data_IF_809188577678
#
_entry.id   IF_809188577678
#
_cell.length_a   1.000
_cell.length_b   1.000
_cell.length_c   1.000
_cell.angle_alpha   90.00
_cell.angle_beta   90.00
_cell.angle_gamma   90.00
#
_symmetry.space_group_name_H-M   'P 1'
#
loop_
_entity.id
_entity.type
_entity.pdbx_description
1 polymer ?
#
# COMPACT_ATOMS: atom_id res chain seq x y z
N UNK A 1 -4.64 13.84 -3.06
CA UNK A 1 -3.68 15.08 -3.61
C UNK A 1 -2.79 14.64 -4.35
N UNK A 2 -2.90 15.67 -5.66
CA UNK A 2 -1.95 14.92 -6.54
C UNK A 2 -1.10 15.68 -7.14
N UNK A 3 -0.03 14.92 -8.08
CA UNK A 3 1.47 15.85 -7.75
C UNK A 3 1.58 17.12 -8.01
N UNK A 4 0.60 17.57 -9.41
CA UNK A 4 0.32 19.35 -9.66
C UNK A 4 -0.84 19.45 -9.41
N UNK A 5 -1.51 20.92 -9.06
CA UNK A 5 -2.65 21.29 -9.19
C UNK A 5 -2.69 21.47 -10.80
N UNK A 6 -4.74 21.74 -10.82
CA UNK A 6 -4.70 22.01 -12.28
C UNK A 6 -4.57 23.61 -12.68
N UNK A 7 -4.49 24.19 -11.57
CA UNK A 7 -4.22 25.38 -12.00
C UNK A 7 -2.87 25.53 -12.34
N UNK A 8 -1.84 24.96 -11.73
CA UNK A 8 -0.58 25.06 -12.03
C UNK A 8 -0.18 24.31 -13.71
N UNK A 9 -1.26 23.60 -13.97
CA UNK A 9 -0.85 22.98 -14.85
C UNK A 9 -1.70 23.70 -16.27
N UNK A 10 -2.29 24.54 -16.14
CA UNK A 10 -3.54 25.45 -17.13
C UNK A 10 -2.10 26.46 -17.20
N UNK A 11 -1.82 27.04 -16.19
CA UNK A 11 -0.89 28.34 -16.25
C UNK A 11 0.38 27.45 -17.12
N UNK A 12 0.74 26.37 -16.91
CA UNK A 12 2.27 25.73 -18.01
C UNK A 12 1.77 25.53 -19.83
N UNK A 13 0.01 25.48 -19.74
CA UNK A 13 -0.23 24.92 -21.20
C UNK A 13 -0.21 26.44 -21.81
N UNK A 14 -0.34 27.98 -21.54
CA UNK A 14 -0.38 28.87 -21.79
C UNK A 14 -1.29 28.74 -22.60
N UNK A 15 -2.63 28.55 -22.82
CA UNK A 15 -3.80 27.97 -23.44
C UNK A 15 -5.44 28.76 -22.58
N UNK A 16 -6.36 29.37 -23.15
CA UNK A 16 -7.49 29.82 -22.21
C UNK A 16 -8.20 28.41 -22.41
N UNK A 17 -8.53 28.12 -21.22
CA UNK A 17 -9.51 26.49 -21.33
C UNK A 17 -10.90 27.45 -21.23
N UNK A 18 -11.29 26.98 -21.71
CA UNK A 18 -13.11 27.02 -21.67
C UNK A 18 -14.22 26.79 -19.99
N UNK A 19 -14.32 28.03 -19.58
CA UNK A 19 -14.94 27.59 -18.09
C UNK A 19 -15.90 26.00 -18.63
N UNK A 20 -15.50 25.48 -17.55
CA UNK A 20 -16.28 23.61 -17.76
C UNK A 20 -15.62 22.51 -18.59
N UNK A 21 -14.56 22.87 -19.23
CA UNK A 21 -13.63 22.10 -19.85
C UNK A 21 -13.39 20.47 -18.53
N UNK A 22 -14.13 19.74 -18.70
CA UNK A 22 -13.91 18.48 -18.10
C UNK A 22 -13.02 17.37 -18.55
N UNK A 23 -12.61 17.79 -19.55
CA UNK A 23 -11.71 17.10 -19.89
C UNK A 23 -10.54 17.25 -19.40
N UNK A 24 -9.54 18.59 -19.01
CA UNK A 24 -8.27 18.83 -18.82
C UNK A 24 -8.36 18.12 -17.06
N UNK A 25 -8.95 18.26 -16.54
CA UNK A 25 -9.05 18.07 -15.21
C UNK A 25 -8.88 16.04 -15.24
N UNK A 26 -9.24 15.41 -15.89
CA UNK A 26 -9.32 14.54 -16.04
C UNK A 26 -8.21 13.60 -16.89
N UNK A 27 -7.60 14.48 -17.89
CA UNK A 27 -6.39 14.23 -18.32
C UNK A 27 -5.12 14.34 -17.37
N UNK A 28 -5.04 15.40 -16.60
CA UNK A 28 -4.10 15.45 -15.66
C UNK A 28 -4.48 14.54 -14.31
N UNK A 29 -5.74 13.87 -13.93
CA UNK A 29 -5.58 12.97 -13.19
C UNK A 29 -4.98 11.08 -14.06
N UNK A 30 -5.45 11.49 -15.14
CA UNK A 30 -4.53 9.73 -15.94
C UNK A 30 -3.15 10.22 -15.54
N UNK A 31 -2.20 11.49 -15.98
CA UNK A 31 -1.24 11.91 -16.21
C UNK A 31 -0.31 11.40 -14.67
N UNK A 32 -0.87 12.16 -13.52
CA UNK A 32 -0.83 11.58 -12.09
C UNK A 32 -0.43 9.85 -12.01
N UNK A 33 -1.70 9.47 -12.55
CA UNK A 33 -1.56 8.41 -12.16
C UNK A 33 -0.69 7.09 -13.07
N UNK A 34 -0.32 7.96 -14.09
CA UNK A 34 0.71 7.02 -14.92
C UNK A 34 2.09 7.71 -14.49
N UNK A 35 2.37 8.16 -13.46
CA UNK A 35 3.44 8.93 -13.50
C UNK A 35 3.41 8.26 -11.99
N UNK A 36 2.87 7.95 -11.19
CA UNK A 36 2.75 6.99 -9.77
C UNK A 36 3.09 5.41 -10.36
N UNK A 37 1.90 4.79 -11.42
CA UNK A 37 2.60 3.52 -11.85
C UNK A 37 3.65 3.33 -12.86
N UNK A 38 4.34 4.41 -13.25
CA UNK A 38 5.85 4.39 -13.57
C UNK A 38 6.99 4.49 -12.79
N UNK A 39 6.50 5.34 -11.76
CA UNK A 39 7.67 5.00 -10.55
C UNK A 39 7.33 4.65 -9.16
N UNK A 40 6.26 3.15 -9.78
CA UNK A 40 5.72 2.67 -8.57
C UNK A 40 5.60 2.64 -7.34
N UNK A 41 5.55 3.66 -6.86
CA UNK A 41 5.16 4.71 -5.88
C UNK A 41 4.06 5.67 -5.98
N UNK A 42 3.84 6.34 -4.45
CA UNK A 42 3.14 7.66 -4.37
C UNK A 42 3.84 8.74 -3.85
N UNK A 43 3.88 9.75 -4.27
CA UNK A 43 4.36 10.94 -4.27
C UNK A 43 3.80 11.76 -2.92
N UNK A 44 2.59 11.98 -2.96
CA UNK A 44 2.12 12.81 -1.69
C UNK A 44 2.00 11.76 -0.22
N UNK A 45 2.07 12.89 0.55
CA UNK A 45 2.43 12.24 2.12
C UNK A 45 1.32 11.51 2.64
N UNK A 46 1.26 10.48 3.02
CA UNK A 46 0.22 9.41 3.97
C UNK A 46 1.01 8.40 5.00
N UNK A 47 -0.09 8.54 5.75
CA UNK A 47 0.16 7.06 6.76
C UNK A 47 0.20 5.99 5.85
N UNK A 48 1.08 4.31 6.30
CA UNK A 48 1.15 3.43 5.34
C UNK A 48 1.08 2.26 6.69
N UNK A 49 0.96 1.21 6.62
CA UNK A 49 0.78 -0.29 7.58
C UNK A 49 0.84 -0.90 6.81
N UNK A 50 2.01 -1.61 6.59
CA UNK A 50 2.69 -1.90 5.23
C UNK A 50 3.64 -3.84 5.69
N UNK A 51 3.12 -4.71 4.93
CA UNK A 51 4.01 -5.73 5.47
C UNK A 51 4.83 -6.45 4.29
N UNK A 52 6.31 -6.96 4.82
CA UNK A 52 7.35 -7.23 4.17
C UNK A 52 8.00 -8.66 4.34
N UNK A 53 8.19 -9.20 3.04
CA UNK A 53 9.31 -10.34 3.26
C UNK A 53 10.25 -9.84 3.63
N UNK A 54 10.63 -10.90 4.87
CA UNK A 54 12.06 -11.01 4.77
C UNK A 54 13.02 -11.80 4.23
N UNK A 55 14.22 -11.18 4.03
CA UNK A 55 15.03 -12.20 3.03
C UNK A 55 16.21 -12.44 4.22
N UNK A 56 16.53 -11.93 4.63
CA UNK A 56 17.35 -12.38 5.61
C UNK A 56 18.59 -11.32 5.90
N UNK A 57 18.39 -10.52 4.72
CA UNK A 57 19.88 -9.06 4.45
C UNK A 57 19.55 -8.15 5.52
N UNK A 58 20.87 -7.58 5.62
CA UNK A 58 20.41 -6.15 6.23
C UNK A 58 19.68 -5.12 6.33
N UNK A 59 19.13 -5.11 4.85
CA UNK A 59 18.58 -3.85 4.21
C UNK A 59 17.20 -4.52 4.03
N UNK A 60 15.89 -3.52 4.12
CA UNK A 60 14.84 -3.50 3.92
C UNK A 60 14.53 -2.26 3.19
N UNK A 61 13.97 -2.19 1.89
CA UNK A 61 13.30 -1.36 0.97
C UNK A 61 12.13 -0.71 0.98
N UNK A 62 12.11 -0.09 1.99
CA UNK A 62 10.35 0.70 2.35
C UNK A 62 9.90 0.90 0.29
N UNK A 63 8.58 0.95 0.76
CA UNK A 63 7.70 1.21 -1.34
C UNK A 63 7.35 2.46 -0.96
N UNK A 64 7.34 3.56 -0.23
CA UNK A 64 7.13 4.65 -0.34
C UNK A 64 8.21 5.77 0.56
N UNK A 65 8.29 6.78 0.13
CA UNK A 65 9.76 7.56 0.42
C UNK A 65 9.74 9.02 -0.23
N UNK A 66 10.24 10.40 0.22
CA UNK A 66 10.91 10.03 1.48
C UNK A 66 10.07 9.77 2.78
N UNK A 67 10.47 8.98 3.72
CA UNK A 67 9.91 9.12 4.97
C UNK A 67 10.01 9.80 6.28
N UNK A 68 8.87 10.15 6.39
CA UNK A 68 9.19 11.62 7.46
C UNK A 68 8.38 11.23 8.91
N UNK A 69 8.09 10.54 8.77
CA UNK A 69 8.22 9.43 10.39
C UNK A 69 8.02 7.90 10.70
N UNK A 70 8.31 7.30 11.03
CA UNK A 70 8.54 5.66 11.51
C UNK A 70 7.65 5.65 12.76
N UNK A 71 7.00 5.22 13.11
CA UNK A 71 6.12 5.11 14.50
C UNK A 71 6.38 3.73 14.60
N UNK A 72 6.19 2.39 13.97
CA UNK A 72 6.44 1.36 14.48
C UNK A 72 7.44 0.32 13.29
N UNK A 73 8.51 -0.68 13.60
CA UNK A 73 8.66 -1.78 12.68
C UNK A 73 8.71 -2.98 13.97
N UNK A 74 8.37 -3.78 13.20
CA UNK A 74 7.94 -5.39 13.92
C UNK A 74 8.41 -6.22 13.06
N UNK A 75 9.80 -7.02 13.18
CA UNK A 75 10.61 -8.15 12.69
C UNK A 75 10.01 -9.47 12.52
N UNK A 76 9.31 -9.69 13.18
CA UNK A 76 8.52 -10.87 13.38
C UNK A 76 6.58 -11.17 13.77
N UNK A 77 6.18 -12.41 13.81
CA UNK A 77 4.94 -12.41 14.15
C UNK A 77 4.70 -13.16 15.41
N UNK A 78 3.81 -13.20 16.48
CA UNK A 78 3.43 -13.91 17.54
C UNK A 78 2.39 -14.47 17.50
N UNK A 79 1.90 -15.65 18.40
CA UNK A 79 0.88 -16.09 18.03
C UNK A 79 0.06 -15.27 19.15
N UNK A 80 -1.32 -14.76 19.40
CA UNK A 80 -1.87 -13.86 20.49
C UNK A 80 -3.03 -14.55 20.89
N UNK A 81 -4.02 -15.07 19.81
CA UNK A 81 -4.75 -15.67 19.96
C UNK A 81 -5.09 -16.87 19.13
N UNK A 82 -5.53 -17.82 20.05
CA UNK A 82 -5.36 -19.40 18.97
C UNK A 82 -7.23 -19.66 19.37
N UNK A 83 -7.49 -20.72 18.21
CA UNK A 83 -9.04 -20.78 17.88
C UNK A 83 -9.08 -22.52 17.62
N UNK A 84 -9.93 -23.42 17.66
CA UNK A 84 -10.51 -24.13 17.26
C UNK A 84 -11.92 -24.68 17.00
N UNK A 85 -12.48 -25.10 16.16
CA UNK A 85 -13.67 -25.96 16.16
C UNK A 85 -13.50 -26.84 17.15
N UNK A 86 -14.82 -27.49 17.67
CA UNK A 86 -14.89 -28.71 18.74
C UNK A 86 -15.76 -29.86 18.54
N UNK A 87 -16.17 -29.35 17.27
CA UNK A 87 -17.25 -30.39 16.13
C UNK A 87 -16.12 -31.52 15.53
N UNK A 88 -16.76 -32.75 15.43
CA UNK A 88 -15.82 -33.94 14.64
C UNK A 88 -16.39 -33.96 13.30
N UNK A 89 -16.02 -33.33 12.75
CA UNK A 89 -16.49 -33.23 10.98
C UNK A 89 -15.38 -32.39 10.17
N UNK A 90 -15.95 -32.42 8.35
CA UNK A 90 -15.52 -32.62 7.34
C UNK A 90 -14.72 -31.26 6.93
N UNK A 91 -15.36 -29.70 7.06
CA UNK A 91 -14.47 -28.58 7.01
C UNK A 91 -14.68 -27.65 8.29
N UNK A 92 -13.66 -26.63 8.32
CA UNK A 92 -13.80 -25.81 9.53
C UNK A 92 -12.29 -24.58 9.34
N UNK A 93 -12.90 -23.81 9.05
CA UNK A 93 -11.78 -22.35 8.91
C UNK A 93 -11.30 -21.60 9.71
N UNK A 94 -10.84 -20.71 9.69
CA UNK A 94 -10.15 -19.47 10.59
C UNK A 94 -9.60 -18.79 9.65
N UNK A 95 -10.44 -17.25 9.48
CA UNK A 95 -9.80 -15.78 8.50
C UNK A 95 -10.22 -14.98 9.08
N UNK A 96 -8.77 -14.31 9.26
CA UNK A 96 -8.88 -12.76 9.64
C UNK A 96 -8.63 -11.71 8.74
N UNK A 97 -9.77 -10.86 8.36
CA UNK A 97 -9.44 -9.83 7.26
C UNK A 97 -9.39 -8.52 7.97
N UNK A 98 -9.64 -7.67 7.35
CA UNK A 98 -9.33 -6.34 7.70
C UNK A 98 -10.04 -6.00 8.54
N UNK A 99 -11.38 -6.60 8.83
CA UNK A 99 -12.41 -5.71 9.76
C UNK A 99 -12.78 -6.80 10.93
N UNK A 100 -12.33 -8.04 10.48
CA UNK A 100 -12.84 -9.04 11.60
C UNK A 100 -12.32 -10.67 11.52
N UNK A 101 -12.49 -11.21 12.17
CA UNK A 101 -12.53 -12.36 11.92
C UNK A 101 -13.76 -13.33 11.50
N UNK A 102 -13.40 -14.41 10.60
CA UNK A 102 -14.72 -15.34 9.86
C UNK A 102 -14.39 -16.59 10.61
N UNK A 103 -15.41 -17.39 11.22
CA UNK A 103 -15.18 -18.79 11.53
C UNK A 103 -15.84 -19.70 10.63
N UNK A 104 -15.51 -20.47 9.71
CA UNK A 104 -17.02 -20.93 8.58
C UNK A 104 -16.24 -22.78 9.14
N UNK A 105 -17.67 -22.73 9.78
CA UNK A 105 -18.45 -24.32 9.55
C UNK A 105 -19.06 -25.12 8.73
N UNK A 106 -18.90 -25.98 7.94
CA UNK A 106 -19.38 -26.93 6.74
C UNK A 106 -20.54 -25.52 5.60
N UNK A 107 -19.41 -24.98 5.64
CA UNK A 107 -19.87 -23.30 4.49
C UNK A 107 -20.57 -22.35 5.18
N UNK A 108 -20.74 -22.81 6.01
CA UNK A 108 -22.05 -21.74 7.07
C UNK A 108 -20.97 -20.73 8.07
N UNK A 109 -20.79 -19.42 7.92
CA UNK A 109 -20.04 -18.41 8.04
C UNK A 109 -20.16 -17.95 9.39
N UNK A 110 -19.63 -17.59 10.19
CA UNK A 110 -19.62 -16.84 11.85
C UNK A 110 -18.91 -15.81 11.84
N UNK A 111 -19.51 -14.55 11.72
CA UNK A 111 -18.21 -13.19 11.42
C UNK A 111 -18.41 -12.52 12.59
N UNK A 112 -16.92 -12.27 13.11
CA UNK A 112 -16.94 -11.14 14.71
C UNK A 112 -16.20 -9.89 13.67
N UNK A 113 -16.58 -9.13 14.14
CA UNK A 113 -16.04 -7.44 13.67
C UNK A 113 -15.13 -6.61 14.46
N UNK A 114 -14.15 -6.05 14.25
CA UNK A 114 -13.25 -5.63 15.14
C UNK A 114 -13.94 -4.31 15.98
N UNK A 115 -15.00 -4.00 15.19
CA UNK A 115 -15.64 -2.52 16.17
C UNK A 115 -16.39 -3.18 17.21
N UNK A 116 -16.68 -4.62 17.04
CA UNK A 116 -17.86 -4.72 18.02
C UNK A 116 -17.06 -5.28 19.20
N UNK A 117 -16.37 -5.86 18.92
CA UNK A 117 -15.07 -7.10 19.59
C UNK A 117 -13.94 -6.04 19.80
N UNK A 118 -13.69 -4.57 20.35
CA UNK A 118 -12.08 -4.07 20.42
C UNK A 118 -10.90 -4.53 20.58
N UNK A 119 -10.99 -5.65 21.86
CA UNK A 119 -10.17 -6.69 22.33
C UNK A 119 -10.08 -8.02 21.88
N UNK A 120 -9.19 -8.40 21.92
CA UNK A 120 -9.12 -9.93 22.00
C UNK A 120 -9.80 -10.75 23.25
N UNK A 121 -10.13 -9.83 24.69
CA UNK A 121 -10.78 -10.54 25.09
C UNK A 121 -12.46 -10.64 25.10
N UNK A 122 -12.31 -9.25 24.27
CA UNK A 122 -14.10 -9.26 23.87
C UNK A 122 -13.75 -10.28 22.88
N UNK A 123 -13.03 -10.52 21.80
CA UNK A 123 -13.14 -11.67 20.72
C UNK A 123 -13.44 -12.81 21.10
N UNK A 124 -12.44 -13.09 21.53
CA UNK A 124 -12.34 -14.42 22.54
C UNK A 124 -13.71 -14.86 23.23
N UNK A 125 -14.23 -14.03 24.00
CA UNK A 125 -15.40 -14.06 24.71
C UNK A 125 -16.71 -14.33 23.41
N UNK A 126 -16.79 -13.55 22.82
CA UNK A 126 -17.59 -13.89 21.67
C UNK A 126 -17.78 -14.90 20.71
N UNK A 127 -16.50 -15.56 20.37
CA UNK A 127 -15.98 -16.91 20.03
C UNK A 127 -16.40 -17.92 20.64
N UNK A 128 -15.87 -18.23 21.84
CA UNK A 128 -16.12 -18.73 23.20
C UNK A 128 -17.52 -18.69 23.75
N UNK A 129 -18.86 -18.06 22.92
CA UNK A 129 -19.95 -17.91 23.07
C UNK A 129 -20.66 -18.60 22.14
N UNK A 130 -20.17 -18.93 20.53
CA UNK A 130 -20.62 -19.77 19.56
C UNK A 130 -20.14 -21.49 19.84
N UNK A 131 -21.48 -21.81 19.67
CA UNK A 131 -21.14 -23.17 20.14
C UNK A 131 -20.56 -23.77 18.99
N UNK A 132 -19.61 -25.04 19.51
CA UNK A 132 -19.04 -25.68 18.80
C UNK A 132 -17.85 -25.14 18.19
N UNK A 133 -16.88 -23.92 19.09
CA UNK A 133 -15.80 -23.05 18.42
C UNK A 133 -15.24 -22.73 20.13
N UNK A 134 -13.84 -22.62 20.34
CA UNK A 134 -13.46 -22.37 21.36
C UNK A 134 -12.04 -21.56 20.70
N UNK A 135 -11.71 -20.26 22.22
CA UNK A 135 -10.82 -19.36 21.68
C UNK A 135 -10.24 -19.08 23.40
N UNK A 136 -8.69 -19.12 22.87
CA UNK A 136 -7.74 -19.09 24.14
C UNK A 136 -7.07 -18.12 23.87
N UNK A 137 -6.33 -17.03 24.65
CA UNK A 137 -5.48 -16.41 24.42
C UNK A 137 -3.93 -17.00 24.78
N UNK A 138 -2.60 -16.76 24.26
CA UNK A 138 -2.16 -16.95 24.45
C UNK A 138 -1.33 -16.77 25.81
N UNK A 139 -1.37 -15.62 26.43
CA UNK A 139 -0.87 -15.59 27.83
C UNK A 139 -1.93 -13.97 27.71
N UNK A 140 -2.15 -13.99 29.63
CA UNK A 140 -2.52 -12.80 29.77
C UNK A 140 -1.98 -11.25 29.40
N UNK A 141 -0.95 -11.18 28.98
CA UNK A 141 -0.68 -9.71 28.12
C UNK A 141 -1.73 -9.71 27.24
N UNK A 142 -1.90 -10.50 26.44
CA UNK A 142 -2.72 -10.42 24.75
C UNK A 142 -3.84 -9.96 25.21
N UNK A 143 -4.53 -9.99 26.72
CA UNK A 143 -5.87 -9.49 27.41
C UNK A 143 -6.50 -8.23 26.29
N UNK A 144 -5.71 -7.18 26.79
CA UNK A 144 -6.10 -5.59 26.14
C UNK A 144 -5.82 -5.43 24.25
N UNK A 145 -4.92 -6.16 24.08
CA UNK A 145 -4.35 -5.74 22.20
C UNK A 145 -5.84 -5.74 21.92
N UNK A 146 -5.82 -4.97 20.61
CA UNK A 146 -6.68 -4.50 19.89
C UNK A 146 -7.24 -5.51 19.17
N UNK A 147 -8.15 -6.28 19.02
CA UNK A 147 -8.52 -6.96 17.54
C UNK A 147 -8.06 -6.78 16.19
N UNK A 148 -7.77 -5.46 15.94
CA UNK A 148 -7.49 -4.50 14.87
C UNK A 148 -5.66 -5.16 14.73
N UNK A 149 -5.26 -5.13 15.39
CA UNK A 149 -3.72 -5.74 15.44
C UNK A 149 -3.42 -7.09 15.22
N UNK A 150 -4.74 -8.18 14.77
CA UNK A 150 -4.33 -9.31 13.98
C UNK A 150 -4.09 -9.25 12.66
N UNK A 151 -3.00 -10.12 12.36
CA UNK A 151 -2.17 -10.13 10.93
C UNK A 151 -3.16 -10.97 9.96
N UNK A 152 -3.79 -10.73 8.82
CA UNK A 152 -4.52 -11.18 7.65
C UNK A 152 -3.64 -12.63 7.43
N UNK A 153 -5.04 -13.58 7.85
CA UNK A 153 -4.94 -14.86 7.81
C UNK A 153 -5.48 -15.17 7.03
N UNK A 154 -5.57 -16.25 6.29
CA UNK A 154 -7.06 -16.58 5.08
C UNK A 154 -7.17 -18.42 5.76
N UNK A 155 -8.08 -19.05 5.72
CA UNK A 155 -8.28 -20.35 5.86
C UNK A 155 -7.71 -21.52 6.32
N UNK A 156 -6.96 -20.92 7.84
CA UNK A 156 -6.51 -21.74 8.74
C UNK A 156 -7.52 -22.97 9.26
N UNK A 157 -7.27 -24.28 8.79
CA UNK A 157 -7.67 -25.17 8.52
C UNK A 157 -7.84 -25.21 10.44
N UNK A 158 -9.50 -25.41 11.14
CA UNK A 158 -9.09 -26.04 12.92
C UNK A 158 -10.23 -26.77 13.00
N UNK A 159 -10.31 -27.65 12.13
CA UNK A 159 -11.00 -29.01 12.30
C UNK A 159 -10.20 -29.85 13.84
N UNK A 160 -11.88 -30.83 14.50
CA UNK A 160 -11.15 -32.15 15.49
C UNK A 160 -10.48 -31.27 16.45
N UNK A 161 -11.02 -29.64 17.30
CA UNK A 161 -10.34 -29.07 18.08
C UNK A 161 -9.07 -28.67 17.68
N UNK A 162 -8.19 -28.86 16.69
CA UNK A 162 -7.33 -28.49 16.21
C UNK A 162 -6.76 -26.92 16.15
N UNK A 163 -6.03 -26.56 17.66
CA UNK A 163 -5.59 -25.28 17.47
C UNK A 163 -4.69 -24.25 16.02
N UNK A 164 -5.59 -23.46 15.81
CA UNK A 164 -4.98 -22.12 14.72
C UNK A 164 -4.22 -21.13 15.70
N UNK A 165 -2.95 -20.36 15.35
CA UNK A 165 -2.46 -19.47 15.79
C UNK A 165 -3.39 -18.73 14.87
N UNK A 166 -3.70 -17.13 15.74
CA UNK A 166 -4.30 -15.90 15.01
C UNK A 166 -2.83 -15.05 15.52
N UNK A 167 -2.22 -14.42 14.94
CA UNK A 167 -0.86 -13.79 15.00
C UNK A 167 -1.27 -11.90 14.96
N UNK A 168 -0.15 -11.64 16.13
CA UNK A 168 -0.36 -10.16 15.70
C UNK A 168 1.11 -10.13 15.24
N UNK A 169 1.86 -8.62 14.93
CA UNK A 169 3.23 -8.47 14.96
C UNK A 169 3.65 -8.15 16.44
N UNK A 170 4.88 -9.07 16.32
CA UNK A 170 5.69 -9.11 17.46
C UNK A 170 6.05 -7.46 17.62
N UNK A 171 6.92 -7.23 18.95
CA UNK A 171 7.48 -6.27 19.76
C UNK A 171 8.00 -5.60 18.94
N UNK A 172 7.75 -4.17 18.70
CA UNK A 172 8.20 -3.28 18.21
C UNK A 172 10.24 -3.52 18.72
N UNK A 173 10.54 -2.95 17.06
CA UNK A 173 12.21 -3.46 16.75
C UNK A 173 12.68 -2.16 17.65
N UNK A 174 13.58 -1.77 18.20
CA UNK A 174 14.56 -0.84 19.22
C UNK A 174 15.99 -0.20 18.75
N UNK A 175 16.65 -1.37 17.76
CA UNK A 175 17.38 -1.09 17.08
C UNK A 175 17.63 -1.41 15.85
N UNK A 176 17.41 -0.25 14.96
CA UNK A 176 18.03 0.15 13.62
C UNK A 176 18.14 1.09 12.76
N UNK A 177 18.77 1.26 11.72
CA UNK A 177 19.00 2.77 11.07
C UNK A 177 17.83 3.15 9.63
N UNK A 178 17.26 4.40 9.66
CA UNK A 178 16.62 5.07 8.78
C UNK A 178 17.19 5.84 7.60
N UNK A 179 17.57 5.31 6.34
CA UNK A 179 17.62 6.71 5.53
C UNK A 179 16.23 7.27 5.20
N UNK A 180 15.79 8.71 5.58
CA UNK A 180 14.56 8.69 4.98
C UNK A 180 14.29 8.71 3.95
N UNK A 181 15.66 9.50 2.71
CA UNK A 181 15.38 9.94 1.30
C UNK A 181 15.09 9.01 0.87
N UNK A 182 16.13 7.50 1.19
CA UNK A 182 15.41 6.45 -0.06
C UNK A 182 14.69 5.44 0.23
N UNK A 183 14.09 5.76 1.82
CA UNK A 183 13.28 4.75 2.41
C UNK A 183 13.95 3.43 2.58
N UNK A 184 15.30 3.45 3.34
CA UNK A 184 16.19 2.45 3.44
C UNK A 184 16.25 1.84 4.98
N UNK A 185 15.85 1.00 5.15
CA UNK A 185 16.00 0.31 6.82
C UNK A 185 16.98 -0.62 6.82
N UNK A 186 17.63 -0.24 7.39
CA UNK A 186 19.08 -1.38 8.08
C UNK A 186 19.15 -1.84 9.40
N UNK A 187 19.35 -3.13 9.70
CA UNK A 187 19.46 -3.85 10.85
C UNK A 187 20.43 -4.90 10.70
N UNK A 188 21.40 -4.25 12.14
CA UNK A 188 22.92 -4.90 11.64
C UNK A 188 22.72 -6.60 12.09
N UNK A 189 21.41 -6.68 12.60
CA UNK A 189 21.59 -8.51 12.68
C UNK A 189 21.19 -8.93 11.75
N UNK A 190 19.89 -8.51 10.57
CA UNK A 190 19.47 -8.76 9.31
C UNK A 190 18.04 -8.91 9.76
N UNK A 191 17.12 -8.53 8.67
CA UNK A 191 15.56 -8.61 8.68
C UNK A 191 15.35 -10.40 8.63
N UNK A 192 14.55 -11.10 9.05
CA UNK A 192 14.76 -12.00 9.84
C UNK A 192 13.76 -13.11 8.24
N UNK A 193 14.52 -13.90 7.52
CA UNK A 193 13.20 -14.20 6.92
C UNK A 193 12.19 -14.57 6.63
N UNK A 194 11.15 -14.48 6.02
CA UNK A 194 9.74 -14.81 6.21
C UNK A 194 9.03 -14.13 5.08
N UNK A 195 7.57 -14.55 5.08
CA UNK A 195 6.62 -13.99 4.28
C UNK A 195 5.62 -13.42 5.08
N UNK A 196 5.46 -11.82 4.72
CA UNK A 196 4.91 -10.44 5.17
C UNK A 196 5.24 -10.28 7.21
N UNK A 197 6.14 -10.93 7.03
CA UNK A 197 6.62 -11.24 8.55
C UNK A 197 7.26 -9.83 9.36
N UNK A 198 7.33 -8.81 8.53
CA UNK A 198 8.25 -7.46 8.92
C UNK A 198 6.87 -6.08 8.93
N UNK A 199 6.60 -6.13 9.93
CA UNK A 199 5.42 -5.00 9.49
C UNK A 199 6.22 -3.67 9.65
N UNK A 200 6.10 -2.52 8.76
CA UNK A 200 6.13 -1.09 9.22
C UNK A 200 5.15 -0.12 9.04
N UNK A 201 4.77 0.64 10.01
CA UNK A 201 4.47 1.64 10.25
C UNK A 201 4.91 3.17 10.03
N UNK A 202 4.03 3.86 9.18
CA UNK A 202 5.41 5.10 8.93
C UNK A 202 4.40 6.05 7.90
N UNK A 203 5.05 7.39 8.22
CA UNK A 203 4.23 8.73 7.18
C UNK A 203 5.26 8.97 5.99
N UNK A 204 5.26 8.58 4.69
CA UNK A 204 5.82 9.03 3.79
C UNK A 204 5.29 9.74 2.57
N UNK A 205 6.40 10.74 1.70
CA UNK A 205 5.97 11.52 0.30
C UNK A 205 6.05 12.93 1.33
N UNK A 206 5.81 13.36 -0.15
CA UNK A 206 6.43 14.82 0.21
C UNK A 206 4.65 15.68 0.30
N UNK A 207 4.69 16.91 1.19
CA UNK A 207 3.89 17.68 1.30
C UNK A 207 3.54 18.64 0.02
N UNK A 208 2.30 19.25 -0.32
CA UNK A 208 2.00 20.16 -1.54
C UNK A 208 3.57 21.10 -1.55
N UNK A 209 4.02 21.36 -0.08
CA UNK A 209 4.86 22.98 -0.35
C UNK A 209 6.36 22.19 -0.48
N UNK A 210 6.41 21.13 -0.24
CA UNK A 210 7.84 20.56 -0.42
C UNK A 210 8.33 19.54 -1.63
N UNK A 211 7.00 19.26 -2.36
CA UNK A 211 6.62 18.24 -3.64
C UNK A 211 8.15 18.80 -4.48
N UNK A 212 8.90 18.51 -5.26
CA UNK A 212 10.22 18.23 -5.63
C UNK A 212 9.67 19.16 -7.63
N UNK A 213 10.09 20.36 -7.71
CA UNK A 213 9.53 21.29 -8.85
C UNK A 213 10.17 20.18 -10.32
N UNK A 214 10.93 19.34 -10.09
CA UNK A 214 11.82 18.42 -11.48
C UNK A 214 10.41 17.80 -11.69
N UNK A 215 9.98 16.97 -10.49
CA UNK A 215 8.79 15.85 -10.49
C UNK A 215 7.53 16.74 -11.69
N UNK A 216 6.97 17.73 -10.53
CA UNK A 216 5.74 18.99 -11.13
C UNK A 216 6.39 19.06 -12.36
N UNK A 217 7.52 19.70 -12.88
CA UNK A 217 8.04 19.75 -14.35
C UNK A 217 7.33 18.67 -14.93
N UNK A 218 7.93 17.72 -14.78
CA UNK A 218 7.79 16.09 -15.27
C UNK A 218 6.34 15.40 -15.83
N UNK A 219 5.50 16.39 -14.93
CA UNK A 219 4.53 15.63 -15.04
C UNK A 219 3.76 17.06 -15.78
N UNK A 220 3.72 18.12 -15.70
CA UNK A 220 3.17 19.38 -16.90
C UNK A 220 3.72 19.08 -18.44
N UNK A 221 5.08 18.81 -18.71
CA UNK A 221 5.13 17.93 -19.92
C UNK A 221 4.53 16.68 -20.41
N UNK A 222 4.31 16.32 -19.67
CA UNK A 222 3.55 15.02 -20.27
C UNK A 222 2.07 15.11 -20.08
N UNK A 223 1.60 15.97 -19.17
CA UNK A 223 0.15 16.52 -19.38
C UNK A 223 -0.07 17.37 -20.73
N UNK A 224 1.33 18.37 -20.95
CA UNK A 224 1.32 18.80 -22.73
C UNK A 224 1.18 18.11 -23.39
N UNK A 225 2.43 17.33 -23.54
CA UNK A 225 2.12 16.63 -24.75
C UNK A 225 0.79 15.77 -24.92
N UNK A 226 0.15 15.33 -23.75
CA UNK A 226 -1.31 14.25 -23.97
C UNK A 226 -2.05 15.28 -24.46
N UNK A 227 -2.40 16.62 -24.50
CA UNK A 227 -3.12 17.86 -24.65
C UNK A 227 -3.10 17.83 -26.02
N UNK A 228 -1.95 18.31 -26.61
CA UNK A 228 -1.54 18.63 -27.66
C UNK A 228 -2.25 17.17 -28.56
N UNK A 229 -1.81 16.18 -28.55
CA UNK A 229 -2.28 14.95 -29.41
C UNK A 229 -3.52 14.92 -29.41
N UNK A 230 -4.36 15.13 -28.40
CA UNK A 230 -5.46 15.15 -28.65
C UNK A 230 -5.97 16.40 -29.51
N UNK A 231 -6.14 17.28 -29.39
CA UNK A 231 -6.07 18.22 -30.05
C UNK A 231 -6.42 18.40 -31.65
N UNK A 232 -5.19 17.53 -32.01
CA UNK A 232 -4.81 17.38 -33.43
C UNK A 232 -4.87 16.41 -34.00
N UNK A 233 -6.43 15.47 -33.11
CA UNK A 233 -6.78 14.32 -33.74
C UNK A 233 -5.75 13.39 -34.18
N UNK A 234 -4.60 13.36 -33.38
CA UNK A 234 -3.54 12.55 -33.82
C UNK A 234 -3.69 10.94 -33.14
N UNK A 235 -4.41 10.55 -32.94
CA UNK A 235 -4.97 9.34 -32.58
C UNK A 235 -4.77 8.51 -33.55
N UNK A 236 -3.96 7.89 -33.64
CA UNK A 236 -3.67 6.96 -34.73
C UNK A 236 -3.19 7.34 -36.33
N UNK A 237 -2.39 8.35 -35.85
CA UNK A 237 -1.57 8.84 -37.13
C UNK A 237 0.04 8.55 -36.51
N UNK A 238 0.72 7.72 -37.75
CA UNK A 238 1.93 7.75 -37.38
C UNK A 238 2.63 8.58 -38.25
N UNK A 239 2.64 9.56 -38.78
CA UNK A 239 3.36 11.14 -39.22
C UNK A 239 2.47 12.00 -39.80
N UNK A 240 3.13 13.05 -39.43
CA UNK A 240 2.21 13.94 -40.05
C UNK A 240 2.91 15.38 -40.55
N UNK A 241 2.57 16.08 -41.76
CA UNK A 241 3.60 17.51 -41.97
C UNK A 241 2.92 18.63 -41.62
N UNK A 242 3.74 19.65 -40.64
CA UNK A 242 3.40 20.68 -40.13
C UNK A 242 4.53 21.70 -41.03
N UNK A 243 3.33 22.55 -41.83
CA UNK A 243 4.82 23.69 -42.79
C UNK A 243 5.87 23.27 -43.50
N UNK A 244 5.63 21.88 -44.12
CA UNK A 244 6.45 21.43 -44.80
C UNK A 244 7.60 20.76 -43.84
N UNK A 245 7.42 20.05 -42.37
CA UNK A 245 8.26 19.58 -41.44
C UNK A 245 7.67 18.19 -40.97
N UNK A 246 7.89 17.41 -41.17
CA UNK A 246 7.68 16.46 -40.93
C UNK A 246 7.88 15.78 -39.51
N UNK A 247 6.41 15.39 -38.63
CA UNK A 247 6.45 15.05 -37.23
C UNK A 247 5.75 13.49 -36.87
N UNK A 248 7.15 13.06 -36.48
CA UNK A 248 6.60 11.56 -36.16
C UNK A 248 5.74 11.50 -34.79
N UNK A 249 4.58 11.09 -34.63
CA UNK A 249 3.70 10.41 -33.76
C UNK A 249 4.29 9.76 -32.52
N UNK A 250 5.64 9.78 -31.99
CA UNK A 250 6.41 8.55 -31.12
C UNK A 250 5.23 8.55 -29.77
N UNK A 251 4.65 7.05 -30.02
CA UNK A 251 3.85 6.81 -28.36
C UNK A 251 4.84 5.77 -27.24
N UNK A 252 5.77 7.16 -27.32
CA UNK A 252 6.73 7.11 -25.88
C UNK A 252 6.61 8.31 -25.33
N UNK A 253 6.86 8.20 -23.62
CA UNK A 253 6.87 9.14 -23.06
C UNK A 253 8.37 10.40 -23.80
N UNK A 254 7.64 11.75 -23.31
CA UNK A 254 8.41 12.86 -23.74
C UNK A 254 10.17 12.48 -23.17
N UNK A 255 11.14 12.44 -23.67
CA UNK A 255 12.58 11.88 -23.04
C UNK A 255 12.49 13.05 -21.87
N UNK A 256 12.48 14.17 -21.57
CA UNK A 256 12.78 15.02 -20.82
C UNK A 256 12.02 14.51 -19.78
N UNK A 257 10.86 14.61 -19.42
CA UNK A 257 10.16 13.83 -18.54
C UNK A 257 10.63 12.50 -18.15
N UNK A 258 11.03 11.70 -19.57
CA UNK A 258 11.56 10.33 -18.73
C UNK A 258 12.70 10.47 -18.10
N UNK A 259 13.55 11.34 -18.27
CA UNK A 259 15.23 11.50 -17.93
C UNK A 259 14.66 12.24 -16.35
N UNK A 260 13.83 12.88 -15.73
CA UNK A 260 13.52 13.42 -14.54
C UNK A 260 12.88 11.93 -13.55
N UNK A 261 11.80 11.34 -14.52
CA UNK A 261 10.98 10.19 -13.75
C UNK A 261 12.07 9.09 -13.43
N UNK A 262 12.76 8.92 -14.27
CA UNK A 262 13.66 7.52 -14.27
C UNK A 262 14.69 7.79 -12.60
N UNK A 263 15.14 8.70 -12.20
CA UNK A 263 15.66 9.40 -11.17
C UNK A 263 14.69 9.41 -9.90
N UNK A 264 13.61 8.89 -10.28
CA UNK A 264 12.11 9.07 -8.69
C UNK A 264 11.76 7.68 -8.88
N UNK A 265 12.07 6.90 -9.64
CA UNK A 265 11.47 5.28 -9.68
C UNK A 265 12.02 4.70 -8.80
N UNK A 266 11.63 3.83 -8.36
CA UNK A 266 11.63 3.07 -6.85
C UNK A 266 12.57 2.08 -7.17
N UNK A 267 13.75 1.35 -6.61
CA UNK A 267 14.75 0.38 -6.39
C UNK A 267 13.75 -0.94 -6.66
N UNK A 268 14.09 -1.88 -7.37
CA UNK A 268 13.92 -2.90 -7.95
C UNK A 268 14.96 -3.77 -6.92
N UNK A 269 14.31 -4.61 -5.67
CA UNK A 269 14.91 -5.64 -4.69
C UNK A 269 14.14 -6.95 -5.51
#
# INVERSE_FOLDING_TARGET
MSIISYAEAEAFLDDELSVGNLDFPLLCDAADAWVKAYCRRDFESATYTEYYNGHGLPDLFLNQYPVTDLTRLSVSRRSALRVCNTNALTTASATVTSTGVVLTYNGTASTFLFADYATLTLLQAAINATSGWSAELQNSAEAAMLSTELCKAYGKSCINSQYVDLEVPDVAEYDFTLDTDSGILTRAVGFPAGLANIRVDYTAGYSSDDMPEDIKTAVKILVKDWWEKRSESAFNLANYSVGGMAKQIISVIPPEARMILDAYRRMRV
#
